data_IF_577104121416
#
_entry.id   IF_577104121416
#
_cell.length_a   1.000
_cell.length_b   1.000
_cell.length_c   1.000
_cell.angle_alpha   90.00
_cell.angle_beta   90.00
_cell.angle_gamma   90.00
#
_symmetry.space_group_name_H-M   'P 1'
#
loop_
_entity.id
_entity.type
_entity.pdbx_description
1 polymer ?
#
# COMPACT_ATOMS: atom_id res chain seq x y z
N UNK A 1 6.63 28.74 -7.36
CA UNK A 1 8.53 28.16 -7.45
C UNK A 1 8.36 26.64 -7.03
N UNK A 2 8.96 25.96 -7.24
CA UNK A 2 9.09 24.62 -8.26
C UNK A 2 8.21 23.82 -7.37
N UNK A 3 7.06 23.43 -7.69
CA UNK A 3 5.83 22.75 -7.76
C UNK A 3 6.33 21.31 -7.74
N UNK A 4 5.97 19.95 -6.84
CA UNK A 4 6.85 18.85 -7.02
C UNK A 4 5.93 17.96 -8.14
N UNK A 5 6.77 17.44 -9.12
CA UNK A 5 6.99 16.41 -9.75
C UNK A 5 5.33 15.80 -10.48
N UNK A 6 5.33 15.85 -11.63
CA UNK A 6 4.08 15.18 -12.20
C UNK A 6 4.93 13.70 -12.58
N UNK A 7 4.10 13.05 -13.66
CA UNK A 7 4.77 11.86 -14.00
C UNK A 7 6.10 12.30 -14.53
N UNK A 8 6.25 13.62 -15.49
CA UNK A 8 7.55 13.45 -15.96
C UNK A 8 9.55 13.89 -14.94
N UNK A 9 8.46 13.49 -13.69
CA UNK A 9 9.62 14.55 -12.96
C UNK A 9 10.00 12.94 -11.57
N UNK A 10 8.71 12.09 -11.36
CA UNK A 10 9.48 10.70 -11.24
C UNK A 10 9.64 9.74 -11.81
N UNK A 11 10.43 9.49 -12.45
CA UNK A 11 10.86 7.87 -13.22
C UNK A 11 10.65 7.14 -11.84
N UNK A 12 10.07 6.40 -12.20
CA UNK A 12 9.08 4.85 -11.91
C UNK A 12 10.11 3.88 -12.30
N UNK A 13 10.61 4.32 -13.43
CA UNK A 13 11.23 2.55 -14.38
C UNK A 13 12.50 2.04 -13.63
N UNK A 14 13.12 2.76 -12.62
CA UNK A 14 14.15 2.45 -11.63
C UNK A 14 13.61 1.37 -10.63
N UNK A 15 12.40 1.83 -10.45
CA UNK A 15 11.81 1.91 -9.14
C UNK A 15 10.62 0.36 -9.10
N UNK A 16 10.65 0.04 -10.70
CA UNK A 16 10.16 -1.10 -10.88
C UNK A 16 11.09 -2.42 -10.61
N UNK A 17 10.63 -3.07 -9.20
CA UNK A 17 11.10 -4.23 -9.08
C UNK A 17 10.64 -5.66 -9.46
N UNK A 18 11.10 -6.41 -10.46
CA UNK A 18 10.42 -7.31 -10.69
C UNK A 18 11.15 -8.31 -9.52
N UNK A 19 10.45 -8.93 -8.64
CA UNK A 19 10.90 -10.49 -7.68
C UNK A 19 10.60 -11.34 -7.96
N UNK A 20 11.41 -12.49 -8.22
CA UNK A 20 10.92 -13.86 -8.04
C UNK A 20 9.23 -14.34 -7.70
N UNK A 21 8.43 -15.09 -8.87
CA UNK A 21 6.90 -15.13 -7.86
C UNK A 21 5.77 -13.94 -8.72
N UNK A 22 6.14 -12.73 -8.96
CA UNK A 22 5.59 -11.85 -9.18
C UNK A 22 5.53 -12.17 -11.11
N UNK A 23 3.99 -11.94 -11.22
CA UNK A 23 3.51 -12.03 -12.36
C UNK A 23 4.46 -11.25 -13.96
N UNK A 24 4.45 -11.60 -14.93
CA UNK A 24 5.85 -10.48 -15.40
C UNK A 24 4.80 -9.47 -16.52
N UNK A 25 3.40 -8.90 -16.32
CA UNK A 25 3.21 -8.26 -16.43
C UNK A 25 2.76 -6.88 -15.40
N UNK A 26 2.94 -7.80 -14.22
CA UNK A 26 2.73 -6.61 -13.33
C UNK A 26 3.91 -6.03 -12.29
N UNK A 27 3.70 -4.96 -11.74
CA UNK A 27 5.04 -3.69 -11.60
C UNK A 27 4.35 -3.00 -10.32
N UNK A 28 5.33 -3.30 -9.35
CA UNK A 28 5.12 -2.54 -8.70
C UNK A 28 5.88 -0.91 -8.45
N UNK A 29 5.04 0.11 -8.21
CA UNK A 29 5.84 1.25 -7.98
C UNK A 29 5.16 2.81 -7.34
N UNK A 30 5.60 3.72 -7.08
CA UNK A 30 4.89 4.33 -6.38
C UNK A 30 3.58 5.12 -7.08
N UNK A 31 2.29 5.58 -6.62
CA UNK A 31 1.44 6.40 -6.67
C UNK A 31 1.99 7.48 -6.95
N UNK A 32 1.48 8.08 -8.18
CA UNK A 32 1.29 9.74 -8.47
C UNK A 32 0.30 10.26 -8.18
N UNK A 33 0.27 11.63 -7.62
CA UNK A 33 -1.02 12.14 -7.19
C UNK A 33 -2.18 12.13 -7.45
N UNK A 34 -2.22 12.40 -9.05
CA UNK A 34 -3.57 11.84 -9.71
C UNK A 34 -4.03 10.44 -9.88
N UNK A 35 -3.56 9.33 -9.16
CA UNK A 35 -4.22 7.93 -8.89
C UNK A 35 -4.79 7.95 -7.42
N UNK A 36 -4.73 8.98 -6.84
CA UNK A 36 -5.24 8.57 -5.29
C UNK A 36 -6.65 8.32 -5.01
N UNK A 37 -7.53 8.90 -6.02
CA UNK A 37 -8.95 8.57 -5.99
C UNK A 37 -9.41 7.24 -6.29
N UNK A 38 -8.52 6.72 -7.51
CA UNK A 38 -8.28 5.83 -7.91
C UNK A 38 -7.94 4.94 -6.90
N UNK A 39 -6.94 4.77 -6.34
CA UNK A 39 -6.58 3.84 -5.51
C UNK A 39 -6.79 3.82 -4.07
N UNK A 40 -7.95 4.88 -3.55
CA UNK A 40 -8.52 5.00 -2.40
C UNK A 40 -10.18 3.64 -2.98
N UNK A 41 -10.60 4.50 -4.08
CA UNK A 41 -11.78 3.75 -4.78
C UNK A 41 -11.10 1.67 -4.84
N UNK A 42 -10.49 1.29 -5.09
CA UNK A 42 -9.40 0.23 -5.15
C UNK A 42 -9.72 -0.15 -3.71
N UNK A 43 -9.01 0.27 -2.70
CA UNK A 43 -9.59 -0.38 -1.76
C UNK A 43 -10.51 -0.44 -0.80
N UNK A 44 -11.17 0.55 -1.15
CA UNK A 44 -12.66 0.44 -0.97
C UNK A 44 -13.21 -1.04 -1.38
N UNK A 45 -13.33 -1.01 -2.23
CA UNK A 45 -13.59 -2.43 -3.21
C UNK A 45 -13.53 -3.48 -2.57
N UNK A 46 -12.18 -3.47 -2.48
CA UNK A 46 -11.12 -4.91 -2.12
C UNK A 46 -11.72 -5.08 -0.54
N UNK A 47 -11.72 -3.95 0.59
CA UNK A 47 -12.41 -4.20 1.91
C UNK A 47 -13.98 -4.24 1.95
N UNK A 48 -14.74 -3.86 0.71
CA UNK A 48 -16.10 -3.78 0.98
C UNK A 48 -16.46 -5.17 0.68
N UNK A 49 -15.46 -5.69 -0.49
CA UNK A 49 -15.81 -7.76 -0.81
C UNK A 49 -15.38 -8.74 0.18
N UNK A 50 -14.24 -8.58 0.89
CA UNK A 50 -13.15 -9.48 1.61
C UNK A 50 -13.69 -9.05 3.49
N UNK A 51 -13.75 -7.56 3.92
CA UNK A 51 -13.37 -7.32 4.83
C UNK A 51 -14.65 -6.70 5.57
N UNK A 52 -15.45 -5.75 4.41
CA UNK A 52 -16.18 -5.51 5.32
C UNK A 52 -17.31 -6.48 6.23
N UNK A 53 -18.32 -7.77 5.44
CA UNK A 53 -18.57 -8.81 6.02
C UNK A 53 -18.26 -9.64 7.05
N UNK A 54 -17.04 -9.10 7.57
CA UNK A 54 -16.68 -9.43 8.71
C UNK A 54 -16.57 -8.88 10.13
N UNK A 55 -16.53 -7.45 10.04
CA UNK A 55 -16.58 -6.29 10.61
C UNK A 55 -17.93 -5.92 11.19
N UNK A 56 -18.14 -5.29 12.03
CA UNK A 56 -19.21 -5.09 12.15
C UNK A 56 -19.57 -3.61 11.51
N UNK A 57 -20.35 -2.99 11.72
CA UNK A 57 -21.17 -2.11 10.42
C UNK A 57 -20.62 -0.51 10.51
N UNK A 58 -20.03 -0.63 12.05
CA UNK A 58 -19.34 0.81 12.77
C UNK A 58 -18.04 0.58 12.22
N UNK A 59 -16.98 -0.52 11.98
CA UNK A 59 -16.04 -0.87 11.38
C UNK A 59 -15.67 -0.62 10.51
N UNK A 60 -16.61 -0.59 9.26
CA UNK A 60 -17.11 -0.47 7.50
C UNK A 60 -17.25 1.11 7.34
N UNK A 61 -18.04 2.01 8.08
CA UNK A 61 -17.73 3.35 8.62
C UNK A 61 -16.90 4.34 8.52
N UNK A 62 -15.88 3.47 9.84
CA UNK A 62 -14.43 3.77 9.85
C UNK A 62 -13.67 3.88 9.10
N UNK A 63 -13.69 2.44 8.63
CA UNK A 63 -12.14 2.49 7.65
C UNK A 63 -12.94 3.63 6.38
N UNK A 64 -14.61 3.66 6.14
CA UNK A 64 -14.56 4.34 5.07
C UNK A 64 -14.19 5.94 5.55
N UNK A 65 -14.38 6.57 6.34
CA UNK A 65 -14.02 7.66 7.48
C UNK A 65 -12.52 8.06 7.30
N UNK A 66 -11.65 7.17 7.41
CA UNK A 66 -10.23 6.99 7.32
C UNK A 66 -10.05 7.56 5.73
N UNK A 67 -10.39 6.33 5.08
CA UNK A 67 -10.09 6.61 3.36
C UNK A 67 -10.48 7.87 2.58
N UNK A 68 -11.11 8.46 3.10
CA UNK A 68 -11.97 9.51 2.89
C UNK A 68 -11.15 10.84 3.85
N UNK A 69 -10.41 10.93 4.48
CA UNK A 69 -10.05 11.96 5.55
C UNK A 69 -9.17 12.88 4.56
N UNK A 70 -9.14 14.08 4.31
CA UNK A 70 -8.52 15.30 3.67
C UNK A 70 -6.78 15.40 4.27
N UNK A 71 -7.08 14.78 5.49
CA UNK A 71 -5.33 14.74 6.15
C UNK A 71 -5.04 13.73 5.52
N UNK A 72 -5.43 12.71 5.42
CA UNK A 72 -4.47 11.54 4.43
C UNK A 72 -4.23 11.72 3.01
N UNK A 73 -4.71 12.52 2.44
CA UNK A 73 -4.61 12.86 1.07
C UNK A 73 -3.67 13.86 0.98
N UNK A 74 -3.84 14.76 1.86
CA UNK A 74 -2.50 15.89 2.31
C UNK A 74 -0.81 15.60 2.64
N UNK A 75 -1.30 14.14 3.21
CA UNK A 75 0.09 13.67 4.20
C UNK A 75 0.52 12.66 2.57
N UNK A 76 -0.06 12.13 1.87
CA UNK A 76 0.43 11.56 0.44
C UNK A 76 0.79 12.84 -0.46
N UNK A 77 0.48 13.71 -0.59
CA UNK A 77 1.03 15.01 -1.58
C UNK A 77 1.94 15.39 -1.00
N UNK A 78 1.89 15.34 0.53
CA UNK A 78 3.43 15.88 0.62
C UNK A 78 4.46 14.82 1.69
N UNK A 79 4.54 13.65 0.27
CA UNK A 79 5.31 12.63 0.84
C UNK A 79 5.25 12.03 2.12
N UNK A 80 4.34 12.56 3.28
CA UNK A 80 4.35 11.58 4.50
C UNK A 80 3.75 10.47 4.82
N UNK A 81 3.04 9.95 3.50
CA UNK A 81 2.15 8.62 3.14
C UNK A 81 2.36 8.11 1.84
N UNK A 82 3.30 7.43 1.95
CA UNK A 82 3.77 6.46 0.80
C UNK A 82 2.97 5.13 0.57
N UNK A 83 2.28 5.72 -0.59
CA UNK A 83 1.56 4.55 -1.36
C UNK A 83 2.52 3.71 -2.65
N UNK A 84 2.44 2.72 -2.45
CA UNK A 84 2.94 1.65 -3.82
C UNK A 84 1.28 1.00 -4.35
N UNK A 85 1.34 0.83 -5.33
CA UNK A 85 0.32 0.03 -6.61
C UNK A 85 1.70 -0.59 -7.07
N UNK A 86 0.09 -2.13 -7.34
CA UNK A 86 0.82 -3.18 -8.24
C UNK A 86 -0.08 -2.88 -9.35
N UNK A 87 0.32 -2.76 -10.13
CA UNK A 87 -0.03 -2.33 -11.84
C UNK A 87 -0.11 -3.49 -12.86
N UNK A 88 -1.07 -4.06 -13.51
CA UNK A 88 -0.72 -4.87 -14.57
C UNK A 88 -1.13 -3.77 -15.83
N UNK A 89 -0.34 -4.30 -16.49
CA UNK A 89 0.39 -3.86 -17.76
C UNK A 89 -0.66 -4.06 -18.65
N UNK A 90 -1.42 -5.03 -18.44
CA UNK A 90 -2.17 -5.65 -20.07
C UNK A 90 -3.05 -4.27 -20.83
N UNK A 91 -3.30 -4.69 -22.06
CA UNK A 91 -4.02 -3.59 -22.51
C UNK A 91 -5.87 -4.42 -22.20
N UNK A 92 -6.81 -2.62 -22.30
CA UNK A 92 -7.97 -3.33 -21.80
C UNK A 92 -8.74 -4.43 -22.85
N UNK A 93 -9.07 -5.57 -22.41
CA UNK A 93 -9.96 -6.30 -23.09
C UNK A 93 -10.72 -5.66 -23.93
N UNK A 94 -11.68 -5.12 -24.82
CA UNK A 94 -12.56 -4.74 -24.98
C UNK A 94 -14.33 -5.13 -25.05
N UNK A 95 -13.77 -6.70 -24.32
CA UNK A 95 -15.01 -7.56 -23.82
C UNK A 95 -14.45 -8.12 -22.47
N UNK A 96 -13.44 -7.66 -21.32
CA UNK A 96 -13.60 -7.60 -20.01
C UNK A 96 -14.91 -7.67 -19.37
N UNK A 97 -15.20 -8.97 -18.57
CA UNK A 97 -16.22 -8.91 -18.13
C UNK A 97 -16.59 -7.96 -17.05
N UNK A 98 -18.06 -7.45 -17.18
CA UNK A 98 -18.39 -6.19 -16.28
C UNK A 98 -18.18 -6.10 -14.97
N UNK A 99 -16.79 -6.34 -14.42
CA UNK A 99 -16.57 -5.81 -12.79
C UNK A 99 -16.01 -4.33 -13.09
N UNK A 100 -16.08 -4.13 -11.62
CA UNK A 100 -15.38 -2.93 -11.23
C UNK A 100 -13.58 -2.61 -11.73
N UNK A 101 -13.15 -1.90 -13.04
CA UNK A 101 -11.80 -2.20 -12.89
C UNK A 101 -11.32 -0.64 -12.95
N UNK A 102 -9.90 -0.52 -11.45
CA UNK A 102 -9.65 0.79 -11.28
C UNK A 102 -8.38 0.83 -12.02
N UNK A 103 -8.60 1.72 -13.48
CA UNK A 103 -7.27 2.11 -14.25
C UNK A 103 -6.85 3.17 -14.27
N UNK A 104 -5.08 3.47 -14.23
CA UNK A 104 -4.49 4.89 -13.96
C UNK A 104 -3.44 4.69 -15.44
N UNK A 105 -3.53 5.51 -15.96
CA UNK A 105 -3.14 5.60 -17.74
C UNK A 105 -2.76 4.63 -18.91
N UNK A 106 -4.13 4.09 -18.46
CA UNK A 106 -4.41 2.63 -19.14
C UNK A 106 -4.29 1.32 -18.61
N UNK A 107 -3.23 1.61 -17.32
CA UNK A 107 -2.69 -0.05 -16.59
C UNK A 107 -4.10 0.11 -14.80
N UNK A 108 -4.17 -1.71 -14.86
CA UNK A 108 -5.19 -2.15 -13.96
C UNK A 108 -4.44 -2.13 -12.96
N UNK A 109 -5.00 -1.14 -11.44
CA UNK A 109 -4.64 -1.39 -10.22
C UNK A 109 -4.89 -2.75 -9.52
N UNK A 110 -3.99 -3.78 -9.57
CA UNK A 110 -4.26 -4.94 -9.02
C UNK A 110 -4.41 -5.46 -7.64
N UNK A 111 -3.49 -4.01 -7.03
CA UNK A 111 -3.09 -4.17 -5.30
C UNK A 111 -2.56 -2.77 -4.77
N UNK A 112 -2.53 -2.89 -3.78
CA UNK A 112 -2.12 -1.58 -2.75
C UNK A 112 -1.09 -1.72 -1.37
N UNK A 113 -0.02 -1.14 -1.08
CA UNK A 113 -0.04 -0.58 0.01
C UNK A 113 0.64 0.38 0.49
N UNK A 114 0.47 0.72 1.63
CA UNK A 114 0.41 2.13 2.10
C UNK A 114 1.67 2.05 3.74
N UNK A 115 2.46 3.12 3.43
CA UNK A 115 2.99 3.66 5.11
C UNK A 115 2.53 4.52 5.87
N UNK A 116 2.37 4.46 7.03
CA UNK A 116 1.72 6.11 8.00
C UNK A 116 2.84 5.47 9.30
N UNK A 117 3.36 6.89 10.06
CA UNK A 117 3.88 6.96 10.42
C UNK A 117 5.56 6.26 10.34
N UNK A 118 5.87 6.04 9.73
CA UNK A 118 7.15 5.92 8.96
C UNK A 118 7.45 4.12 8.63
N UNK A 119 6.79 3.62 9.70
CA UNK A 119 6.61 2.26 9.23
C UNK A 119 5.59 1.72 9.43
N UNK A 120 4.59 1.86 9.75
CA UNK A 120 3.13 1.06 10.15
C UNK A 120 1.91 1.03 8.67
N UNK A 121 2.14 -0.69 8.21
CA UNK A 121 1.13 -0.64 7.08
C UNK A 121 -0.01 -0.21 7.61
N UNK A 122 -0.89 0.84 7.01
CA UNK A 122 -2.22 1.11 6.98
C UNK A 122 -3.43 1.02 6.17
N UNK A 123 -2.70 0.38 4.81
CA UNK A 123 -3.61 -0.11 4.07
C UNK A 123 -2.59 -1.41 3.16
N UNK A 124 -3.16 -3.02 2.90
CA UNK A 124 -2.48 -3.62 2.21
C UNK A 124 -3.84 -4.78 1.76
N UNK A 125 -4.24 -4.10 0.44
CA UNK A 125 -5.12 -4.94 -0.45
C UNK A 125 -4.36 -5.49 -1.96
N UNK A 126 -5.42 -6.40 -2.25
CA UNK A 126 -4.86 -7.46 -3.58
C UNK A 126 -6.26 -7.76 -4.07
N UNK A 127 -6.52 -7.69 -5.66
CA UNK A 127 -7.66 -7.87 -5.85
C UNK A 127 -8.05 -9.21 -6.01
N UNK A 128 -9.12 -9.87 -5.28
CA UNK A 128 -9.25 -11.44 -5.32
C UNK A 128 -9.20 -12.39 -6.62
N UNK A 129 -9.30 -11.65 -7.67
CA UNK A 129 -8.99 -12.40 -9.01
C UNK A 129 -6.62 -12.86 -8.88
N UNK A 130 -6.56 -11.68 -8.12
CA UNK A 130 -4.77 -11.71 -8.54
C UNK A 130 -4.55 -12.05 -7.17
N UNK A 131 -5.28 -12.73 -5.92
CA UNK A 131 -4.41 -13.17 -4.81
C UNK A 131 -3.76 -14.76 -5.34
N UNK A 132 -2.70 -14.92 -4.22
CA UNK A 132 -1.99 -16.24 -4.55
C UNK A 132 -0.90 -15.99 -5.32
N UNK A 133 -0.48 -15.31 -6.16
CA UNK A 133 0.77 -14.96 -7.11
C UNK A 133 1.38 -13.76 -7.09
N UNK A 134 1.85 -13.64 -5.18
CA UNK A 134 3.10 -13.42 -5.14
C UNK A 134 2.98 -11.48 -5.00
N UNK A 135 1.91 -11.29 -5.40
CA UNK A 135 1.47 -9.69 -5.32
C UNK A 135 1.44 -9.31 -4.22
N UNK A 136 0.87 -9.60 -3.38
CA UNK A 136 1.00 -9.03 -1.85
C UNK A 136 2.57 -9.31 -0.80
N UNK A 137 3.08 -10.18 -1.51
CA UNK A 137 4.71 -10.34 -0.86
C UNK A 137 5.48 -9.27 -1.53
N UNK A 138 5.38 -8.94 -2.88
CA UNK A 138 5.82 -7.87 -3.70
C UNK A 138 5.57 -6.66 -2.93
N UNK A 139 4.34 -6.35 -2.76
CA UNK A 139 4.00 -4.96 -2.17
C UNK A 139 4.67 -5.22 -0.53
N UNK A 140 4.82 -6.01 0.05
CA UNK A 140 5.01 -5.82 1.46
C UNK A 140 6.64 -5.98 1.38
N UNK A 141 7.19 -6.42 0.28
CA UNK A 141 8.81 -6.20 0.16
C UNK A 141 8.98 -5.17 -0.16
N UNK A 142 8.80 -4.14 -0.89
CA UNK A 142 8.74 -2.94 -1.45
C UNK A 142 8.54 -1.98 -0.26
N UNK A 143 7.76 -1.85 1.05
CA UNK A 143 7.42 -1.50 1.72
C UNK A 143 8.69 -1.97 2.64
N UNK A 144 9.10 -3.00 2.80
CA UNK A 144 10.12 -2.70 4.08
C UNK A 144 11.79 -2.35 3.48
N UNK A 145 11.85 -2.51 1.73
CA UNK A 145 12.77 -1.49 1.52
C UNK A 145 12.32 -0.57 1.47
N UNK A 146 11.59 0.36 1.77
CA UNK A 146 11.04 1.57 1.30
C UNK A 146 11.81 2.48 2.94
N UNK A 147 11.23 1.30 4.10
CA UNK A 147 11.88 1.87 5.01
C UNK A 147 13.07 1.83 5.78
N UNK A 148 14.26 1.54 4.70
CA UNK A 148 15.61 1.24 5.14
C UNK A 148 16.20 2.39 5.18
N UNK A 149 17.19 2.52 5.68
CA UNK A 149 17.82 3.89 5.82
C UNK A 149 18.90 4.28 4.73
N UNK A 150 19.10 2.65 4.57
CA UNK A 150 20.78 3.00 3.66
C UNK A 150 20.54 2.87 1.66
N UNK A 151 19.82 3.04 2.00
CA UNK A 151 18.66 2.88 -0.04
C UNK A 151 19.02 4.04 -0.53
N UNK A 152 19.30 4.84 -1.81
CA UNK A 152 19.49 5.56 -2.53
C UNK A 152 17.96 6.56 -2.49
N UNK A 153 17.12 5.80 -1.99
CA UNK A 153 15.52 6.55 -1.97
C UNK A 153 15.60 7.20 -0.74
N UNK A 154 16.07 6.43 0.45
CA UNK A 154 15.89 7.33 2.19
C UNK A 154 17.41 8.51 1.62
N UNK A 155 18.29 8.80 1.24
CA UNK A 155 19.35 9.20 0.71
C UNK A 155 18.56 10.92 0.03
N UNK A 156 17.78 10.70 -0.56
CA UNK A 156 16.87 11.14 -1.21
C UNK A 156 15.85 12.33 -0.89
N UNK A 157 15.05 11.63 -0.01
CA UNK A 157 14.21 11.72 1.21
C UNK A 157 15.33 12.73 2.17
N UNK A 158 16.32 12.32 2.77
CA UNK A 158 17.34 13.13 3.67
C UNK A 158 17.58 14.91 3.11
N UNK A 159 17.39 15.17 2.05
CA UNK A 159 17.99 15.91 1.31
C UNK A 159 16.69 16.79 0.86
N UNK A 160 15.40 16.60 1.38
CA UNK A 160 14.20 17.37 1.29
C UNK A 160 13.82 18.58 2.17
N UNK A 161 13.57 19.04 1.54
CA UNK A 161 13.03 20.35 2.79
C UNK A 161 11.86 19.46 3.33
N UNK A 162 12.11 20.28 4.79
CA UNK A 162 11.27 19.66 6.15
C UNK A 162 9.58 19.15 6.03
N UNK A 163 9.03 20.41 4.92
CA UNK A 163 7.50 19.60 4.65
C UNK A 163 7.86 18.75 3.74
N UNK A 164 8.59 18.34 3.34
CA UNK A 164 8.43 17.25 2.29
C UNK A 164 8.99 16.08 2.59
N UNK A 165 10.07 15.73 3.30
CA UNK A 165 11.01 15.35 3.97
C UNK A 165 10.02 13.86 4.48
N UNK A 166 10.67 12.72 3.79
CA UNK A 166 10.18 11.51 4.64
C UNK A 166 11.08 10.67 5.95
N UNK A 167 10.62 10.85 7.38
CA UNK A 167 11.65 10.54 7.89
C UNK A 167 11.09 8.99 8.35
N UNK A 168 12.64 8.35 8.70
CA UNK A 168 12.67 6.69 8.65
C UNK A 168 13.24 6.62 10.33
N UNK A 169 12.38 5.07 10.79
CA UNK A 169 12.56 5.08 12.07
C UNK A 169 13.84 4.35 12.28
N UNK A 170 15.03 4.44 13.32
CA UNK A 170 16.00 3.68 13.10
C UNK A 170 15.97 1.99 13.11
N UNK A 171 16.36 1.12 12.63
CA UNK A 171 16.00 -0.33 12.67
C UNK A 171 14.96 -0.44 11.53
N UNK A 172 14.29 -0.05 10.35
CA UNK A 172 14.14 -0.72 9.04
C UNK A 172 13.18 -1.45 9.63
N UNK A 173 12.34 -1.91 10.26
CA UNK A 173 11.17 -2.60 10.42
C UNK A 173 9.51 -2.52 10.25
N UNK A 174 8.95 -3.16 9.96
CA UNK A 174 7.51 -2.76 9.49
C UNK A 174 6.33 -3.04 10.55
N UNK A 175 5.68 -2.38 10.94
CA UNK A 175 4.31 -2.62 11.56
C UNK A 175 3.21 -2.82 11.05
N UNK A 176 1.94 -3.70 11.64
CA UNK A 176 0.87 -3.95 11.05
C UNK A 176 -0.40 -4.20 11.77
N UNK A 177 -1.37 -3.71 12.53
CA UNK A 177 -2.80 -4.02 12.54
C UNK A 177 -3.37 -4.90 11.78
N UNK A 178 -2.86 -6.40 11.44
CA UNK A 178 -3.73 -7.57 10.53
C UNK A 178 -4.70 -7.80 10.95
N UNK A 179 -5.41 -7.98 10.00
CA UNK A 179 -6.96 -8.38 10.03
C UNK A 179 -6.97 -9.88 10.55
N UNK A 180 -8.28 -10.59 11.07
CA UNK A 180 -7.88 -12.11 11.93
C UNK A 180 -7.11 -12.96 10.77
N UNK A 181 -8.42 -13.06 9.20
CA UNK A 181 -7.99 -13.82 8.28
C UNK A 181 -6.54 -13.66 7.53
N UNK A 182 -5.69 -12.30 7.97
CA UNK A 182 -4.83 -12.41 6.87
C UNK A 182 -3.48 -12.77 8.11
N UNK A 183 -3.71 -12.95 9.54
CA UNK A 183 -2.27 -13.14 10.57
C UNK A 183 -1.94 -14.18 9.97
N UNK A 184 -2.27 -15.71 8.93
CA UNK A 184 -1.54 -16.39 8.39
C UNK A 184 -0.58 -15.89 6.88
N UNK A 185 -1.22 -15.14 6.41
CA UNK A 185 -0.23 -14.45 5.14
C UNK A 185 0.74 -13.79 5.70
N UNK A 186 0.42 -12.89 6.87
CA UNK A 186 1.72 -11.90 8.05
C UNK A 186 2.56 -12.83 8.27
N UNK A 187 2.30 -14.25 8.66
CA UNK A 187 3.03 -14.94 9.55
C UNK A 187 4.34 -15.91 8.78
N UNK A 188 3.40 -15.84 7.65
CA UNK A 188 4.58 -16.58 6.33
C UNK A 188 5.74 -15.88 5.92
N UNK A 189 5.39 -14.19 5.78
CA UNK A 189 6.39 -13.54 5.28
C UNK A 189 7.48 -12.72 6.60
N UNK A 190 7.51 -13.67 7.87
CA UNK A 190 8.12 -13.14 9.02
C UNK A 190 8.02 -12.72 9.86
N UNK A 191 6.53 -12.05 9.67
CA UNK A 191 5.91 -10.90 10.27
C UNK A 191 5.97 -11.57 12.01
N UNK A 192 5.86 -11.49 13.07
CA UNK A 192 5.13 -12.34 14.21
C UNK A 192 4.34 -11.29 15.24
N UNK A 193 3.52 -11.77 16.26
CA UNK A 193 2.81 -11.26 17.14
C UNK A 193 3.61 -10.19 18.07
N UNK A 194 3.21 -9.17 18.00
CA UNK A 194 3.49 -8.31 19.38
C UNK A 194 2.60 -8.24 20.41
N UNK A 195 1.16 -8.57 20.38
CA UNK A 195 0.19 -8.10 21.73
C UNK A 195 -0.95 -9.12 21.55
N UNK A 196 -1.76 -9.64 21.98
CA UNK A 196 -2.98 -10.18 22.09
C UNK A 196 -4.20 -9.01 20.91
N UNK A 197 -4.99 -10.07 20.19
CA UNK A 197 -6.11 -9.91 19.83
C UNK A 197 -6.77 -8.48 20.33
N UNK A 198 -7.33 -7.33 19.59
CA UNK A 198 -7.71 -6.01 19.87
C UNK A 198 -8.58 -5.60 19.20
N UNK A 199 -9.69 -4.70 19.49
CA UNK A 199 -10.50 -4.25 18.15
C UNK A 199 -10.14 -2.33 18.93
N UNK A 200 -10.40 -1.55 17.32
CA UNK A 200 -10.56 -0.23 17.76
C UNK A 200 -11.65 -0.15 16.28
N UNK A 201 -12.75 0.81 17.27
CA UNK A 201 -14.08 1.08 16.44
C UNK A 201 -14.39 0.06 15.29
N UNK A 202 -14.79 -0.99 15.80
CA UNK A 202 -15.82 -2.48 15.52
C UNK A 202 -14.51 -3.20 14.29
N UNK A 203 -13.48 -2.93 14.43
CA UNK A 203 -12.09 -3.25 13.24
C UNK A 203 -11.20 -4.26 14.39
N UNK A 204 -11.36 -5.71 14.19
CA UNK A 204 -10.58 -6.46 15.01
C UNK A 204 -9.55 -6.58 14.75
N UNK A 205 -8.34 -6.82 15.07
CA UNK A 205 -6.51 -6.92 14.74
C UNK A 205 -5.78 -7.55 15.34
N UNK A 206 -4.76 -8.27 15.36
CA UNK A 206 -3.83 -9.03 15.69
C UNK A 206 -2.82 -7.86 15.70
N UNK A 207 -1.74 -7.37 16.29
CA UNK A 207 -0.61 -6.13 16.77
C UNK A 207 0.61 -7.00 15.97
N UNK A 208 1.33 -6.80 14.52
CA UNK A 208 2.52 -7.75 14.43
C UNK A 208 3.47 -6.47 13.97
N UNK A 209 4.80 -7.18 13.54
CA UNK A 209 6.08 -6.78 13.38
C UNK A 209 6.61 -7.69 12.53
N UNK A 210 7.40 -7.26 11.44
CA UNK A 210 8.57 -7.23 10.44
C UNK A 210 9.84 -7.07 11.48
N UNK A 211 10.84 -7.51 11.53
CA UNK A 211 12.08 -6.76 11.64
C UNK A 211 12.96 -7.10 9.80
N UNK A 212 14.01 -5.84 10.24
CA UNK A 212 14.88 -6.01 9.08
C UNK A 212 15.47 -7.16 9.11
N UNK A 213 15.84 -7.86 7.81
CA UNK A 213 16.68 -9.01 7.91
C UNK A 213 18.07 -8.20 7.44
#
# INVERSE_FOLDING_TARGET
MKTWISRSTIDNSKDSIRRGGLPADVVIRRAFPEEWEAAMAFAWTVFSEFEAPIYSRRGAESFMEFISDARLKSMFLHGKYPLFLAVEKKPAVENAEQGFEMRTGGEKIVGIITLRQYNFISLLFVDGRYQHRGIGEALINRACEYVRTDTEEARIDRNKEEEYRYERESGGFVTVFAALNAVGFYEKLGFYRTGPEGENDGISYIPMRRDRK
#
